data_IF_502228909531
#
_entry.id   IF_502228909531
#
_cell.length_a   1.000
_cell.length_b   1.000
_cell.length_c   1.000
_cell.angle_alpha   90.00
_cell.angle_beta   90.00
_cell.angle_gamma   90.00
#
_symmetry.space_group_name_H-M   'P 1'
#
loop_
_entity.id
_entity.type
_entity.pdbx_description
1 polymer ?
#
# COMPACT_ATOMS: atom_id res chain seq x y z
N UNK A 1 -12.84 -5.24 -8.11
CA UNK A 1 -13.78 -6.19 -7.71
C UNK A 1 -13.44 -6.44 -6.02
N UNK A 2 -14.55 -7.14 -5.48
CA UNK A 2 -14.99 -7.21 -4.11
C UNK A 2 -13.41 -8.13 -3.71
N UNK A 3 -13.18 -7.89 -2.58
CA UNK A 3 -12.41 -8.36 -1.53
C UNK A 3 -12.52 -9.01 -0.76
N UNK A 4 -13.38 -10.35 -1.21
CA UNK A 4 -14.20 -10.67 0.02
C UNK A 4 -13.66 -12.19 0.42
N UNK A 5 -11.98 -12.39 0.46
CA UNK A 5 -11.60 -13.42 1.00
C UNK A 5 -9.95 -13.19 1.58
N UNK A 6 -9.88 -13.63 2.60
CA UNK A 6 -8.03 -13.79 2.93
C UNK A 6 -7.07 -13.29 1.89
N UNK A 7 -7.09 -14.07 1.18
CA UNK A 7 -6.34 -14.68 0.19
C UNK A 7 -6.57 -13.61 -1.15
N UNK A 8 -7.26 -13.21 -1.48
CA UNK A 8 -7.57 -11.80 -2.07
C UNK A 8 -7.08 -10.63 -1.49
N UNK A 9 -7.54 -9.99 -0.60
CA UNK A 9 -7.13 -9.22 0.20
C UNK A 9 -5.27 -8.98 0.39
N UNK A 10 -4.84 -10.23 0.56
CA UNK A 10 -3.20 -10.12 0.76
C UNK A 10 -2.42 -10.21 -0.66
N UNK A 11 -3.40 -10.74 -1.86
CA UNK A 11 -2.50 -10.83 -3.41
C UNK A 11 -3.31 -9.28 -3.31
N UNK A 12 -4.11 -8.43 -3.09
CA UNK A 12 -4.23 -7.17 -3.45
C UNK A 12 -3.46 -6.63 -2.79
N UNK A 13 -3.02 -6.55 -1.09
CA UNK A 13 -1.88 -5.45 -0.67
C UNK A 13 -0.56 -5.72 -1.42
N UNK A 14 0.04 -7.12 -2.07
CA UNK A 14 1.08 -7.14 -2.60
C UNK A 14 1.20 -6.65 -3.86
N UNK A 15 -0.05 -6.53 -4.68
CA UNK A 15 0.17 -6.08 -6.10
C UNK A 15 -0.12 -4.53 -5.58
N UNK A 16 -0.43 -3.70 -4.69
CA UNK A 16 -0.60 -2.71 -4.36
C UNK A 16 0.78 -2.15 -4.70
N UNK A 17 1.58 -3.17 -3.58
CA UNK A 17 3.13 -2.37 -2.95
C UNK A 17 4.10 -2.61 -4.39
N UNK A 18 3.55 -3.64 -4.96
CA UNK A 18 4.26 -3.83 -6.24
C UNK A 18 4.50 -2.99 -7.22
N UNK A 19 2.81 -2.48 -7.77
CA UNK A 19 3.44 -1.04 -8.59
C UNK A 19 3.50 0.18 -7.45
N UNK A 20 3.11 0.57 -6.39
CA UNK A 20 4.00 1.41 -5.52
C UNK A 20 5.51 1.84 -5.79
N UNK A 21 5.72 0.53 -6.25
CA UNK A 21 7.42 0.60 -5.94
C UNK A 21 7.58 0.91 -7.26
N UNK A 22 7.13 0.18 -8.29
CA UNK A 22 7.30 0.59 -9.86
C UNK A 22 6.55 2.34 -10.41
N UNK A 23 6.21 2.93 -9.36
CA UNK A 23 6.06 4.25 -10.01
C UNK A 23 7.64 4.82 -9.31
N UNK A 24 7.65 4.57 -7.96
CA UNK A 24 8.54 5.48 -7.42
C UNK A 24 9.49 5.36 -7.90
N UNK A 25 10.22 3.79 -8.61
CA UNK A 25 11.82 4.17 -9.47
C UNK A 25 11.51 4.50 -10.61
N UNK A 26 10.70 4.88 -11.05
CA UNK A 26 10.54 5.87 -12.53
C UNK A 26 10.41 7.23 -11.55
N UNK A 27 9.84 7.90 -10.63
CA UNK A 27 9.74 9.16 -9.81
C UNK A 27 11.21 9.80 -9.97
N UNK A 28 11.77 8.78 -9.28
CA UNK A 28 13.31 8.86 -8.33
C UNK A 28 14.22 9.42 -9.82
N UNK A 29 14.10 8.91 -11.03
CA UNK A 29 14.76 8.86 -12.01
C UNK A 29 14.47 10.60 -12.42
N UNK A 30 13.27 11.51 -12.34
CA UNK A 30 12.90 12.12 -12.82
C UNK A 30 13.14 13.23 -11.71
N UNK A 31 13.72 12.65 -10.32
CA UNK A 31 13.86 13.97 -9.08
C UNK A 31 15.38 14.25 -9.68
N UNK A 32 15.30 15.77 -9.65
CA UNK A 32 16.47 16.27 -9.03
C UNK A 32 17.13 16.56 -7.93
N UNK A 33 16.25 16.74 -6.99
CA UNK A 33 16.72 17.56 -5.65
C UNK A 33 17.30 16.14 -5.03
N UNK A 34 18.21 15.94 -4.59
CA UNK A 34 19.33 14.85 -3.89
C UNK A 34 18.13 14.33 -2.54
N UNK A 35 17.49 15.32 -1.82
CA UNK A 35 16.55 15.45 -0.14
C UNK A 35 15.31 14.53 -1.11
N UNK A 36 14.81 14.67 -2.32
CA UNK A 36 13.69 14.30 -2.85
C UNK A 36 14.30 12.59 -3.22
N UNK A 37 15.20 12.12 -3.55
CA UNK A 37 15.74 11.22 -4.11
C UNK A 37 16.01 9.79 -2.59
N UNK A 38 16.20 10.54 -1.82
CA UNK A 38 16.73 9.66 -0.45
C UNK A 38 15.11 9.63 0.28
N UNK A 39 14.54 10.74 0.61
CA UNK A 39 12.93 10.15 0.70
C UNK A 39 12.31 8.98 -0.28
N UNK A 40 12.74 8.90 -1.35
CA UNK A 40 11.40 7.80 -2.51
C UNK A 40 12.57 6.79 -2.13
N UNK A 41 13.44 6.88 -2.25
CA UNK A 41 14.56 5.41 -1.46
C UNK A 41 14.10 4.86 -0.51
N UNK A 42 13.87 5.74 0.17
CA UNK A 42 13.44 5.04 1.63
C UNK A 42 11.62 4.72 1.40
N UNK A 43 10.84 5.03 0.91
CA UNK A 43 9.83 4.31 0.43
C UNK A 43 10.07 3.24 -0.43
N UNK A 44 11.04 3.14 -1.50
CA UNK A 44 10.72 1.91 -2.15
C UNK A 44 11.48 1.16 -1.46
N UNK A 45 12.28 1.19 -0.08
CA UNK A 45 12.48 -0.11 0.92
C UNK A 45 11.62 -0.33 1.40
N UNK A 46 10.68 0.67 1.68
CA UNK A 46 9.23 0.38 2.26
C UNK A 46 8.42 -0.62 1.90
N UNK A 47 8.48 -0.14 0.97
CA UNK A 47 7.44 -0.71 -0.19
C UNK A 47 7.42 -2.31 -0.87
N UNK A 48 8.95 -2.95 -1.05
CA UNK A 48 9.72 -4.53 -0.99
C UNK A 48 9.84 -5.05 0.43
N UNK A 49 9.57 -4.12 1.56
CA UNK A 49 9.50 -4.60 2.93
C UNK A 49 8.02 -5.59 3.41
N UNK A 50 7.32 -4.47 3.00
CA UNK A 50 5.59 -4.44 3.03
C UNK A 50 5.26 -5.82 2.11
N UNK A 51 5.53 -5.17 0.83
CA UNK A 51 5.08 -6.78 0.07
C UNK A 51 5.50 -7.99 0.34
N UNK A 52 6.73 -8.13 1.11
CA UNK A 52 7.60 -9.60 0.98
C UNK A 52 6.73 -9.61 2.83
N UNK A 53 6.19 -8.97 3.06
CA UNK A 53 5.54 -9.00 4.36
C UNK A 53 4.16 -10.05 3.74
N UNK A 54 3.22 -9.46 3.26
CA UNK A 54 1.84 -9.57 2.50
C UNK A 54 2.50 -11.10 1.89
N UNK A 55 3.03 -11.12 1.47
CA UNK A 55 3.59 -12.59 0.92
C UNK A 55 3.28 -14.01 1.76
N UNK A 56 4.49 -13.34 2.95
CA UNK A 56 4.87 -14.02 4.12
C UNK A 56 3.32 -14.83 4.69
N UNK A 57 2.95 -13.57 5.63
CA UNK A 57 1.66 -13.73 6.07
C UNK A 57 0.27 -14.65 5.60
N UNK A 58 0.52 -14.56 4.02
CA UNK A 58 -0.36 -15.00 3.21
C UNK A 58 0.04 -16.54 3.27
N UNK A 59 1.00 -17.00 3.24
CA UNK A 59 1.56 -18.27 3.63
C UNK A 59 1.53 -18.76 4.82
N UNK A 60 1.77 -17.96 5.76
CA UNK A 60 1.50 -18.51 6.95
C UNK A 60 0.02 -18.54 7.34
N UNK A 61 -0.44 -18.23 6.87
CA UNK A 61 -2.05 -18.02 7.32
C UNK A 61 -3.20 -18.75 6.15
N UNK A 62 -2.85 -20.09 5.36
CA UNK A 62 -3.03 -20.30 4.45
C UNK A 62 -4.45 -20.99 4.65
N UNK A 63 -4.11 -21.96 5.98
CA UNK A 63 -5.61 -22.33 6.72
C UNK A 63 -6.75 -21.38 6.96
N UNK A 64 -6.35 -19.85 6.91
CA UNK A 64 -7.47 -19.17 7.32
C UNK A 64 -8.33 -18.75 6.17
N UNK A 65 -7.89 -18.77 4.95
CA UNK A 65 -8.73 -18.96 3.48
C UNK A 65 -9.59 -19.65 3.45
N UNK A 66 -10.22 -20.20 4.64
CA UNK A 66 -11.77 -21.19 4.83
C UNK A 66 -12.26 -20.12 5.79
N UNK A 67 -12.21 -19.29 6.15
CA UNK A 67 -12.79 -18.50 6.79
C UNK A 67 -13.99 -17.47 6.24
N UNK A 68 -14.96 -17.41 6.91
CA UNK A 68 -16.08 -16.71 6.39
C UNK A 68 -15.84 -15.31 5.61
N UNK A 69 -16.39 -14.87 4.29
CA UNK A 69 -16.07 -13.66 2.99
C UNK A 69 -16.19 -12.56 4.33
N UNK A 70 -15.15 -11.98 3.83
CA UNK A 70 -15.00 -10.65 4.34
C UNK A 70 -15.80 -9.29 3.58
N UNK A 71 -16.43 -8.42 3.86
CA UNK A 71 -17.58 -8.21 3.92
C UNK A 71 -17.09 -6.22 3.67
N UNK A 72 -17.40 -5.66 2.36
CA UNK A 72 -17.42 -3.60 2.71
C UNK A 72 -15.78 -3.69 2.29
N UNK A 73 -15.03 -4.60 1.03
CA UNK A 73 -13.74 -4.37 0.67
C UNK A 73 -14.45 -4.37 -0.55
N UNK A 74 -13.64 -3.14 -1.76
CA UNK A 74 -13.57 -3.09 -3.32
C UNK A 74 -12.37 -2.63 -3.49
N UNK A 75 -11.42 -3.32 -4.32
CA UNK A 75 -10.59 -2.89 -4.73
C UNK A 75 -10.38 -1.87 -5.41
N UNK A 76 -11.68 -1.20 -6.38
CA UNK A 76 -11.82 0.15 -7.09
C UNK A 76 -11.57 1.08 -5.85
N UNK A 77 -11.85 1.08 -4.67
CA UNK A 77 -11.78 2.13 -3.61
C UNK A 77 -10.13 2.30 -3.30
N UNK A 78 -9.34 1.48 -3.55
CA UNK A 78 -7.79 1.50 -3.23
C UNK A 78 -7.18 1.42 -4.77
N UNK A 79 -7.71 1.49 -5.68
CA UNK A 79 -7.05 1.10 -6.81
C UNK A 79 -5.96 3.30 -7.01
N UNK A 80 -4.81 2.69 -6.99
CA UNK A 80 -3.45 3.14 -7.17
C UNK A 80 -3.31 3.61 -8.49
N UNK A 81 -3.27 3.01 -9.69
CA UNK A 81 -3.79 3.18 -11.18
C UNK A 81 -5.02 4.34 -11.68
N UNK A 82 -5.71 4.13 -11.27
CA UNK A 82 -6.79 4.90 -11.61
C UNK A 82 -6.80 6.06 -10.87
N UNK A 83 -5.79 6.48 -9.69
CA UNK A 83 -5.88 7.46 -8.48
C UNK A 83 -4.68 8.67 -9.24
N UNK A 84 -3.82 7.77 -10.18
CA UNK A 84 -2.53 8.18 -10.92
C UNK A 84 -2.71 8.87 -12.14
N UNK A 85 -3.71 7.97 -12.93
CA UNK A 85 -4.16 8.20 -14.29
C UNK A 85 -4.85 9.77 -14.89
N UNK A 86 -5.35 10.39 -13.22
CA UNK A 86 -6.02 11.81 -13.00
C UNK A 86 -4.83 12.44 -12.94
N UNK A 87 -3.94 12.09 -12.49
CA UNK A 87 -2.55 13.17 -12.85
C UNK A 87 -1.59 14.00 -13.93
N UNK A 88 -1.39 14.90 -14.16
CA UNK A 88 -0.25 15.16 -15.21
C UNK A 88 0.78 14.25 -15.49
N UNK A 89 1.36 13.84 -16.96
CA UNK A 89 2.22 13.22 -17.07
C UNK A 89 3.56 13.76 -16.36
N UNK A 90 3.46 15.33 -16.10
CA UNK A 90 4.66 15.50 -15.29
C UNK A 90 4.37 15.89 -13.40
N UNK A 91 3.40 15.00 -13.04
CA UNK A 91 3.15 15.25 -11.32
C UNK A 91 4.51 15.20 -10.91
N UNK A 92 4.75 16.23 -9.96
CA UNK A 92 5.89 16.13 -9.28
C UNK A 92 6.03 14.68 -8.37
N UNK A 93 7.22 14.57 -8.21
CA UNK A 93 7.52 13.13 -7.33
C UNK A 93 6.95 12.75 -6.24
N UNK A 94 6.47 13.86 -5.80
CA UNK A 94 6.46 13.81 -3.86
C UNK A 94 4.78 13.62 -4.17
N UNK A 95 4.26 14.04 -5.11
CA UNK A 95 2.89 14.34 -5.57
C UNK A 95 2.15 12.41 -5.47
N UNK A 96 3.03 12.01 -6.81
CA UNK A 96 2.92 10.79 -6.68
C UNK A 96 3.14 9.89 -5.66
N UNK A 97 4.49 10.03 -4.67
CA UNK A 97 4.04 9.51 -3.61
C UNK A 97 3.37 9.57 -2.46
N UNK A 98 2.60 10.57 -2.77
CA UNK A 98 1.72 11.15 -1.46
C UNK A 98 0.68 10.20 -1.81
N UNK A 99 0.35 10.14 -3.02
CA UNK A 99 -0.88 9.44 -3.22
C UNK A 99 -1.13 8.26 -3.32
N UNK A 100 0.22 7.16 -3.38
CA UNK A 100 0.53 5.93 -3.23
C UNK A 100 0.44 5.25 -1.85
N UNK A 101 1.17 6.41 -0.91
CA UNK A 101 0.77 6.74 0.45
C UNK A 101 -0.50 6.61 0.91
N UNK A 102 -0.97 7.56 0.95
CA UNK A 102 -2.48 8.08 1.04
C UNK A 102 -2.97 6.60 0.67
N UNK A 103 -3.88 6.22 -0.91
CA UNK A 103 -4.27 4.63 -1.35
C UNK A 103 -3.62 3.96 -0.19
N UNK A 104 -2.82 3.69 0.15
CA UNK A 104 -2.02 2.35 1.21
C UNK A 104 -2.43 2.52 2.49
N UNK A 105 -2.37 3.80 3.13
CA UNK A 105 -2.51 4.20 4.41
C UNK A 105 -4.03 3.96 4.22
N UNK A 106 -5.13 4.55 4.01
CA UNK A 106 -6.72 4.23 3.36
C UNK A 106 -7.03 2.55 3.75
N UNK A 107 -6.06 1.87 2.57
CA UNK A 107 -6.46 0.00 2.69
C UNK A 107 -6.58 -0.50 3.86
N UNK A 108 -5.10 -0.19 4.35
CA UNK A 108 -4.86 -1.08 5.49
C UNK A 108 -5.30 -0.43 6.85
N UNK A 109 -5.54 1.04 7.12
CA UNK A 109 -6.61 1.44 8.35
C UNK A 109 -8.19 0.29 7.83
N UNK A 110 -8.46 0.50 7.07
CA UNK A 110 -10.14 -0.55 6.43
C UNK A 110 -9.89 -1.57 6.63
N UNK A 111 -8.96 -2.33 6.34
CA UNK A 111 -8.33 -3.96 6.03
C UNK A 111 -8.47 -4.25 8.20
N UNK A 112 -7.66 -3.23 8.86
CA UNK A 112 -7.07 -3.42 9.88
C UNK A 112 -8.58 -3.31 11.20
N UNK A 113 -9.76 -2.88 10.42
CA UNK A 113 -11.30 -2.79 11.44
C UNK A 113 -12.34 -4.59 10.85
N UNK A 114 -12.11 -4.60 9.52
CA UNK A 114 -12.97 -5.70 8.83
C UNK A 114 -11.69 -7.41 8.35
N UNK A 115 -11.22 -7.03 8.91
CA UNK A 115 -10.42 -8.68 9.32
C UNK A 115 -10.79 -9.42 10.35
N UNK A 116 -11.07 -10.29 10.77
CA UNK A 116 -11.49 -11.66 11.93
C UNK A 116 -10.30 -11.97 12.81
N UNK A 117 -9.46 -11.32 12.50
CA UNK A 117 -8.11 -12.23 12.39
C UNK A 117 -7.37 -11.39 13.00
N UNK A 118 -7.46 -11.00 14.27
CA UNK A 118 -6.60 -10.23 15.82
C UNK A 118 -5.11 -9.88 15.48
N UNK A 119 -4.36 -10.43 15.08
CA UNK A 119 -3.08 -10.86 14.93
C UNK A 119 -2.91 -10.05 13.34
N UNK A 120 -3.64 -10.44 12.34
CA UNK A 120 -3.53 -9.01 11.27
C UNK A 120 -4.20 -8.07 11.06
N UNK A 121 -4.89 -8.22 11.93
CA UNK A 121 -5.57 -6.71 11.90
C UNK A 121 -4.76 -5.65 13.25
N UNK A 122 -3.72 -6.34 13.90
CA UNK A 122 -2.89 -5.72 14.54
C UNK A 122 -1.78 -5.10 13.81
N UNK A 123 -1.18 -6.30 12.56
CA UNK A 123 -0.33 -5.68 11.86
C UNK A 123 -0.72 -4.65 10.67
N UNK A 124 -1.78 -4.87 10.33
CA UNK A 124 -2.59 -3.94 9.27
C UNK A 124 -2.41 -2.83 9.79
N UNK A 125 -2.81 -2.35 11.15
CA UNK A 125 -3.07 -1.13 11.85
C UNK A 125 -1.59 -0.53 11.73
N UNK A 126 -0.70 -1.51 12.17
CA UNK A 126 1.29 -0.93 12.37
C UNK A 126 1.28 -0.60 10.91
N UNK A 127 1.11 -1.23 9.72
CA UNK A 127 1.09 -0.77 8.20
C UNK A 127 0.67 0.81 8.31
N UNK A 128 -0.89 0.78 8.46
CA UNK A 128 -1.48 2.20 8.21
C UNK A 128 -0.58 3.24 8.97
N UNK A 129 -0.14 3.11 10.06
CA UNK A 129 0.43 3.89 10.88
C UNK A 129 2.03 4.32 10.63
N UNK A 130 1.93 3.21 9.35
CA UNK A 130 3.74 3.70 8.91
C UNK A 130 3.69 4.61 8.15
N UNK A 131 2.62 4.11 7.08
CA UNK A 131 2.17 5.20 6.05
C UNK A 131 1.78 6.75 6.23
N UNK A 132 1.03 6.53 7.63
CA UNK A 132 0.31 8.24 8.09
C UNK A 132 2.13 8.28 8.26
N UNK A 133 3.09 8.20 9.09
CA UNK A 133 4.59 8.57 9.01
C UNK A 133 4.91 9.12 8.23
N UNK A 134 4.42 8.12 6.92
CA UNK A 134 5.49 8.70 5.40
C UNK A 134 4.61 9.82 4.94
N UNK A 135 3.59 9.47 5.08
CA UNK A 135 2.46 11.28 4.69
C UNK A 135 3.18 12.46 5.44
N UNK A 136 3.35 12.29 6.91
CA UNK A 136 3.82 13.31 7.38
C UNK A 136 5.54 13.91 6.93
N UNK A 137 5.90 12.98 6.44
CA UNK A 137 7.51 13.09 5.91
C UNK A 137 7.24 13.50 4.33
N UNK A 138 6.35 13.60 3.86
CA UNK A 138 6.23 13.69 2.56
C UNK A 138 5.75 15.24 1.92
N UNK A 139 4.99 15.96 3.10
CA UNK A 139 4.25 17.13 3.61
C UNK A 139 4.97 18.41 4.56
N UNK A 140 5.83 17.85 4.73
CA UNK A 140 7.01 18.75 5.42
C UNK A 140 7.94 19.43 4.54
#
# INVERSE_FOLDING_TARGET
MALSTFGAIMTFAADMFQFGEEVLLVSIQNAKNPLIRDILDDLIADQRKSRSLMERVRRENVTEMILEPINGLSEEEYDIKAALISQPQNADPLTLATIIEERQQRFFQDCSTKIPMAEVARLFKKISQTKEQALMRLRS
#
